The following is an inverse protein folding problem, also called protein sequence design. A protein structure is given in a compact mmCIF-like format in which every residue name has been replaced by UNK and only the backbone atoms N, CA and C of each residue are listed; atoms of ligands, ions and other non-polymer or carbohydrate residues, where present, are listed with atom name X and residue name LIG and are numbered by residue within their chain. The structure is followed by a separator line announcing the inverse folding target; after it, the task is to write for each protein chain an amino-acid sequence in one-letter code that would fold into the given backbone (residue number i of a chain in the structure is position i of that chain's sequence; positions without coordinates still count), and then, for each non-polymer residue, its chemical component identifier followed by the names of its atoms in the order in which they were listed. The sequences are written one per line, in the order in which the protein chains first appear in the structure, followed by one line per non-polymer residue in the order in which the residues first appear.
data_IF_190433917897
#
_entry.id   IF_190433917897
#
_cell.length_a   1.000
_cell.length_b   1.000
_cell.length_c   1.000
_cell.angle_alpha   90.00
_cell.angle_beta   90.00
_cell.angle_gamma   90.00
#
_symmetry.space_group_name_H-M   'P 1'
#
loop_
_entity.id
_entity.type
_entity.pdbx_description
1 polymer ?
#
# COMPACT_ATOMS: atom_id res chain seq x y z
N UNK A 1 0.68 -3.86 -16.05
CA UNK A 1 1.96 -3.72 -16.93
C UNK A 1 3.02 -3.81 -15.85
N UNK A 2 3.60 -5.47 -15.83
CA UNK A 2 4.94 -5.97 -16.35
C UNK A 2 6.10 -5.25 -16.71
N UNK A 3 6.55 -5.12 -15.73
CA UNK A 3 8.25 -4.62 -15.73
C UNK A 3 8.99 -5.29 -16.63
N UNK A 4 8.86 -4.08 -17.34
CA UNK A 4 10.52 -4.50 -18.49
C UNK A 4 12.01 -3.69 -17.79
N UNK A 5 12.91 -4.35 -18.02
CA UNK A 5 13.69 -4.04 -18.92
C UNK A 5 14.97 -5.18 -18.81
N UNK A 6 15.44 -5.45 -20.20
CA UNK A 6 16.11 -6.74 -20.89
C UNK A 6 17.96 -6.31 -21.07
N UNK A 7 18.39 -7.19 -20.22
CA UNK A 7 19.54 -8.19 -20.83
C UNK A 7 20.74 -7.41 -21.26
N UNK A 8 21.98 -7.63 -20.78
CA UNK A 8 23.00 -7.35 -21.41
C UNK A 8 23.72 -9.36 -21.52
N UNK A 9 24.12 -9.57 -23.22
CA UNK A 9 23.56 -10.82 -23.87
C UNK A 9 25.26 -11.68 -23.75
N UNK A 10 24.83 -12.81 -23.75
CA UNK A 10 26.45 -13.59 -24.24
C UNK A 10 25.43 -14.92 -24.72
N UNK A 11 26.10 -15.61 -25.97
CA UNK A 11 25.85 -16.77 -26.64
C UNK A 11 26.58 -17.97 -26.52
N UNK A 12 25.89 -18.92 -26.08
CA UNK A 12 26.62 -20.08 -27.02
C UNK A 12 25.41 -21.20 -27.01
N UNK A 13 25.22 -21.96 -28.24
CA UNK A 13 25.21 -22.94 -29.41
C UNK A 13 26.07 -24.16 -28.95
N UNK A 14 25.09 -24.96 -28.59
CA UNK A 14 25.43 -26.80 -29.15
C UNK A 14 23.92 -27.26 -29.14
N UNK A 15 23.27 -27.75 -30.04
CA UNK A 15 22.31 -27.93 -30.66
C UNK A 15 23.13 -29.51 -31.27
N UNK A 16 22.74 -30.88 -30.67
CA UNK A 16 22.32 -31.66 -31.59
C UNK A 16 21.51 -32.88 -31.09
N UNK A 17 19.73 -33.16 -31.65
CA UNK A 17 19.17 -33.99 -32.02
C UNK A 17 19.17 -34.92 -32.19
N UNK A 18 18.37 -36.22 -32.22
CA UNK A 18 18.02 -37.63 -32.93
C UNK A 18 16.97 -37.63 -32.92
N UNK A 19 16.06 -37.82 -33.65
CA UNK A 19 14.60 -38.52 -33.91
C UNK A 19 14.35 -40.07 -33.71
N UNK A 20 13.39 -40.73 -32.84
CA UNK A 20 12.52 -42.41 -33.70
C UNK A 20 11.70 -42.20 -32.83
N UNK A 21 10.14 -42.04 -32.73
CA UNK A 21 9.28 -42.88 -33.81
C UNK A 21 8.87 -43.96 -33.46
N UNK A 22 6.98 -44.06 -33.64
CA UNK A 22 6.30 -44.87 -32.90
C UNK A 22 6.59 -46.34 -32.89
N UNK A 23 6.03 -47.31 -32.46
CA UNK A 23 5.37 -48.84 -32.96
C UNK A 23 4.02 -49.28 -32.03
N UNK A 24 3.59 -49.96 -32.49
CA UNK A 24 2.18 -50.04 -32.35
C UNK A 24 2.15 -51.83 -31.59
N UNK A 25 0.68 -51.66 -30.74
CA UNK A 25 0.98 -53.59 -30.32
C UNK A 25 -0.67 -53.74 -29.45
N UNK A 26 -1.59 -54.47 -30.04
CA UNK A 26 -2.34 -55.01 -29.24
C UNK A 26 -2.46 -55.70 -28.49
N UNK A 27 -2.47 -56.72 -27.31
CA UNK A 27 -3.73 -57.30 -26.84
C UNK A 27 -4.16 -57.55 -25.16
N UNK A 28 -5.52 -57.90 -25.18
CA UNK A 28 -6.06 -58.17 -24.03
C UNK A 28 -5.95 -59.27 -23.05
N UNK A 29 -6.29 -58.66 -22.00
CA UNK A 29 -7.20 -59.37 -21.02
C UNK A 29 -6.29 -60.02 -19.27
N UNK A 30 -6.95 -60.03 -18.84
CA UNK A 30 -6.95 -60.61 -17.41
C UNK A 30 -7.43 -60.03 -16.02
N UNK A 31 -7.87 -59.88 -15.18
CA UNK A 31 -7.83 -59.60 -13.76
C UNK A 31 -7.46 -60.76 -13.02
N UNK A 32 -6.59 -59.83 -12.11
CA UNK A 32 -6.64 -60.59 -10.28
C UNK A 32 -6.13 -60.03 -9.25
N UNK A 33 -6.90 -59.84 -8.38
CA UNK A 33 -6.37 -59.04 -7.27
C UNK A 33 -5.00 -59.22 -6.39
N UNK A 34 -5.23 -57.91 -5.55
CA UNK A 34 -3.75 -58.14 -4.49
C UNK A 34 -4.36 -57.39 -3.37
N UNK A 35 -4.20 -57.39 -2.23
CA UNK A 35 -3.71 -57.70 -1.26
C UNK A 35 -3.15 -56.31 -0.59
N UNK A 36 -3.51 -56.18 0.65
CA UNK A 36 -3.02 -54.79 1.62
C UNK A 36 -1.52 -55.27 1.81
N UNK A 37 -0.92 -53.41 1.42
CA UNK A 37 0.38 -53.57 1.93
C UNK A 37 0.01 -52.18 2.67
N UNK A 38 0.80 -51.58 3.74
CA UNK A 38 0.92 -50.05 4.82
C UNK A 38 1.73 -49.59 3.83
N UNK A 39 1.15 -48.08 3.39
CA UNK A 39 1.42 -47.17 2.78
C UNK A 39 2.27 -46.44 4.33
N UNK A 40 3.55 -46.51 3.56
CA UNK A 40 5.30 -45.39 4.31
C UNK A 40 5.09 -44.32 3.34
N UNK A 41 5.30 -43.09 3.98
CA UNK A 41 5.54 -42.01 3.03
C UNK A 41 6.88 -41.47 2.33
N UNK A 42 6.78 -41.15 1.93
CA UNK A 42 7.69 -40.62 0.46
C UNK A 42 8.31 -41.63 -0.59
N UNK A 43 7.89 -40.93 -2.00
CA UNK A 43 8.51 -41.13 -3.12
C UNK A 43 7.44 -40.40 -3.87
N UNK A 44 8.01 -39.52 -4.88
CA UNK A 44 6.90 -39.21 -6.12
C UNK A 44 6.57 -40.73 -6.81
N UNK A 45 5.35 -41.52 -6.41
CA UNK A 45 4.97 -42.55 -7.27
C UNK A 45 3.86 -41.44 -8.35
N UNK A 46 3.86 -41.67 -9.53
CA UNK A 46 3.03 -41.16 -10.26
C UNK A 46 1.81 -42.86 -10.25
N UNK A 47 0.49 -42.34 -9.53
CA UNK A 47 -0.52 -42.68 -9.33
C UNK A 47 -1.22 -42.71 -10.53
N UNK A 48 -0.77 -43.90 -10.96
CA UNK A 48 -1.75 -45.07 -12.52
C UNK A 48 -3.40 -45.27 -11.94
N UNK A 49 -3.82 -44.49 -12.59
CA UNK A 49 -5.96 -44.49 -12.39
C UNK A 49 -6.26 -45.44 -13.73
N UNK A 50 -6.74 -46.73 -13.05
CA UNK A 50 -7.58 -47.60 -14.21
C UNK A 50 -8.63 -47.25 -15.12
N UNK A 51 -9.71 -46.20 -14.42
CA UNK A 51 -10.75 -45.59 -15.08
C UNK A 51 -10.94 -44.33 -14.82
N UNK A 52 -11.94 -43.84 -15.06
CA UNK A 52 -12.38 -42.49 -14.94
C UNK A 52 -13.04 -42.36 -13.39
N UNK A 53 -13.80 -43.79 -12.64
CA UNK A 53 -14.34 -43.82 -11.50
C UNK A 53 -13.25 -43.30 -10.03
N UNK A 54 -11.90 -44.33 -10.24
CA UNK A 54 -10.93 -44.47 -9.66
C UNK A 54 -9.89 -42.87 -9.81
N UNK A 55 -9.85 -41.64 -11.16
CA UNK A 55 -10.00 -40.76 -11.64
C UNK A 55 -10.52 -39.39 -10.26
N UNK A 56 -11.83 -40.17 -10.26
CA UNK A 56 -12.93 -39.15 -9.93
C UNK A 56 -12.60 -38.66 -8.44
N UNK A 57 -12.66 -39.87 -8.05
CA UNK A 57 -12.45 -40.66 -6.01
C UNK A 57 -11.39 -39.84 -5.45
N UNK A 58 -9.91 -39.76 -6.70
CA UNK A 58 -8.66 -39.07 -6.34
C UNK A 58 -8.91 -37.67 -6.16
N UNK A 59 -9.51 -37.59 -6.97
CA UNK A 59 -9.86 -35.82 -7.21
C UNK A 59 -10.57 -35.02 -6.37
N UNK A 60 -11.66 -36.00 -6.29
CA UNK A 60 -12.59 -35.52 -4.90
C UNK A 60 -11.84 -35.68 -3.59
N UNK A 61 -10.99 -36.24 -2.96
CA UNK A 61 -9.88 -36.18 -2.06
C UNK A 61 -9.31 -35.42 -1.55
N UNK A 62 -8.59 -35.25 -3.25
CA UNK A 62 -7.40 -33.95 -3.01
C UNK A 62 -8.34 -32.29 -3.06
N UNK A 63 -9.65 -32.36 -3.71
CA UNK A 63 -10.34 -30.63 -3.15
C UNK A 63 -10.85 -31.26 -1.86
N UNK A 64 -11.65 -32.04 -1.24
CA UNK A 64 -11.50 -32.20 0.44
C UNK A 64 -10.30 -31.93 1.18
N UNK A 65 -9.55 -32.50 0.83
CA UNK A 65 -8.06 -32.22 1.61
C UNK A 65 -7.77 -30.02 1.15
N UNK A 66 -7.73 -29.88 0.14
CA UNK A 66 -7.55 -28.75 -0.09
C UNK A 66 -8.34 -27.61 0.61
N UNK A 67 -9.79 -27.99 0.78
CA UNK A 67 -10.82 -27.08 1.44
C UNK A 67 -10.80 -27.23 2.47
N UNK A 68 -10.48 -28.55 3.46
CA UNK A 68 -10.00 -28.77 4.87
C UNK A 68 -8.85 -27.90 5.25
N UNK A 69 -7.46 -28.16 4.03
CA UNK A 69 -6.24 -27.35 4.59
C UNK A 69 -6.41 -25.66 5.12
N UNK A 70 -7.10 -25.02 3.92
CA UNK A 70 -7.47 -23.87 3.87
C UNK A 70 -8.30 -23.23 5.36
N UNK A 71 -9.24 -23.96 5.82
CA UNK A 71 -9.98 -24.30 7.00
C UNK A 71 -8.92 -24.39 8.18
N UNK A 72 -8.38 -25.43 8.52
CA UNK A 72 -7.07 -25.25 9.35
C UNK A 72 -5.72 -24.48 9.01
N UNK A 73 -5.43 -23.99 8.16
CA UNK A 73 -4.19 -22.75 8.09
C UNK A 73 -5.12 -21.50 8.52
N UNK A 74 -6.46 -20.97 8.67
CA UNK A 74 -6.78 -20.09 9.22
C UNK A 74 -7.18 -20.10 10.85
N UNK A 75 -7.17 -21.55 11.14
CA UNK A 75 -6.84 -21.69 12.81
C UNK A 75 -5.37 -21.20 13.33
N UNK A 76 -4.97 -20.68 12.59
CA UNK A 76 -3.16 -20.68 12.64
C UNK A 76 -3.76 -18.73 13.34
N UNK A 77 -4.25 -18.05 13.13
CA UNK A 77 -4.60 -17.07 13.59
C UNK A 77 -4.86 -16.81 14.96
N UNK A 78 -5.54 -18.38 15.11
CA UNK A 78 -6.02 -18.30 16.79
C UNK A 78 -4.93 -19.14 17.40
N UNK A 79 -3.35 -19.45 17.28
CA UNK A 79 -2.47 -20.17 17.79
C UNK A 79 -3.20 -21.84 17.42
N UNK A 80 -4.04 -22.01 16.75
CA UNK A 80 -4.57 -23.51 17.19
C UNK A 80 -4.02 -23.96 15.55
N UNK A 81 -3.37 -25.18 15.65
CA UNK A 81 -2.53 -26.21 15.13
C UNK A 81 -3.46 -27.78 14.91
N UNK A 82 -3.73 -28.18 13.69
CA UNK A 82 -4.71 -29.51 13.33
C UNK A 82 -3.16 -30.27 13.22
N UNK A 83 -3.29 -31.31 13.51
CA UNK A 83 -2.54 -32.70 13.47
C UNK A 83 -3.36 -33.37 11.67
N UNK A 84 -2.83 -33.12 11.05
CA UNK A 84 -3.67 -33.57 9.66
C UNK A 84 -3.51 -34.73 9.40
N UNK A 85 -2.22 -35.56 10.00
CA UNK A 85 -2.24 -36.48 10.01
C UNK A 85 -3.11 -37.75 11.04
N UNK A 86 -3.88 -37.09 12.03
CA UNK A 86 -4.27 -37.92 12.93
C UNK A 86 -5.78 -37.58 12.15
N UNK A 87 -6.28 -36.46 11.11
CA UNK A 87 -7.62 -36.16 10.91
C UNK A 87 -7.85 -37.11 9.44
N UNK A 88 -6.39 -37.60 8.94
CA UNK A 88 -6.33 -38.61 7.72
C UNK A 88 -7.03 -39.89 8.19
N UNK A 89 -5.84 -40.67 9.63
CA UNK A 89 -6.06 -41.59 10.20
C UNK A 89 -7.57 -41.81 10.70
N UNK A 90 -8.18 -40.66 10.89
CA UNK A 90 -9.97 -40.40 11.84
C UNK A 90 -11.04 -40.87 10.41
N UNK A 91 -10.66 -40.03 9.05
CA UNK A 91 -11.38 -40.41 8.25
C UNK A 91 -11.18 -41.90 7.31
N UNK A 92 -9.88 -42.37 7.36
CA UNK A 92 -9.78 -43.77 6.99
C UNK A 92 -10.46 -44.68 7.91
N UNK A 93 -10.08 -44.77 9.90
CA UNK A 93 -10.81 -45.59 10.32
C UNK A 93 -12.63 -45.50 10.03
N UNK A 94 -12.80 -44.10 9.91
CA UNK A 94 -14.28 -44.18 9.59
C UNK A 94 -15.10 -44.49 8.72
N UNK A 95 -14.43 -44.99 7.28
CA UNK A 95 -14.44 -45.14 6.35
C UNK A 95 -14.48 -46.89 6.58
N UNK A 96 -13.36 -47.49 7.11
CA UNK A 96 -13.19 -49.01 7.44
C UNK A 96 -14.14 -49.34 8.19
N UNK A 97 -15.30 -48.48 8.88
CA UNK A 97 -16.16 -49.11 10.20
C UNK A 97 -15.07 -49.26 11.18
N UNK A 98 -14.35 -48.73 11.56
CA UNK A 98 -13.41 -49.01 12.93
C UNK A 98 -12.62 -47.48 13.20
N UNK A 99 -13.38 -46.97 13.42
CA UNK A 99 -13.01 -45.66 14.23
C UNK A 99 -12.66 -45.92 15.82
N UNK A 100 -12.03 -45.26 16.27
CA UNK A 100 -11.07 -45.71 17.64
C UNK A 100 -12.12 -44.46 18.28
N UNK A 101 -13.06 -44.16 18.32
CA UNK A 101 -14.01 -43.52 18.96
C UNK A 101 -15.61 -44.13 18.77
N UNK A 102 -16.51 -43.30 19.93
CA UNK A 102 -17.88 -44.05 19.67
C UNK A 102 -18.46 -42.26 18.66
N UNK A 103 -19.65 -42.74 18.24
CA UNK A 103 -20.21 -41.56 17.82
C UNK A 103 -20.36 -39.93 18.58
N UNK A 104 -20.47 -40.66 19.72
CA UNK A 104 -20.63 -39.72 20.83
C UNK A 104 -19.70 -38.83 21.38
N UNK A 105 -18.74 -39.78 21.28
CA UNK A 105 -17.48 -39.47 21.71
C UNK A 105 -17.28 -38.16 20.79
N UNK A 106 -17.08 -38.79 19.81
CA UNK A 106 -16.97 -37.99 18.28
C UNK A 106 -17.44 -36.28 18.27
N UNK A 107 -19.05 -36.44 18.76
CA UNK A 107 -19.78 -35.41 19.02
C UNK A 107 -19.13 -34.48 19.62
N UNK A 108 -18.73 -35.25 20.94
CA UNK A 108 -18.55 -34.39 22.11
C UNK A 108 -17.21 -33.75 21.95
N UNK A 109 -16.23 -34.41 21.56
CA UNK A 109 -14.79 -33.65 21.50
C UNK A 109 -14.84 -32.39 20.21
N UNK A 110 -15.87 -33.22 18.77
CA UNK A 110 -16.07 -31.68 18.33
C UNK A 110 -16.55 -30.28 19.09
N UNK A 111 -17.59 -30.35 19.69
CA UNK A 111 -18.45 -29.62 20.46
C UNK A 111 -17.58 -28.55 21.40
N UNK A 112 -16.78 -29.33 21.66
CA UNK A 112 -15.63 -28.94 22.72
C UNK A 112 -14.66 -28.11 21.83
N UNK A 113 -13.96 -28.54 20.99
CA UNK A 113 -12.95 -28.04 19.94
C UNK A 113 -13.98 -26.38 19.54
N UNK A 114 -15.42 -26.94 19.30
CA UNK A 114 -15.78 -25.63 18.75
C UNK A 114 -15.81 -24.51 19.92
N UNK A 115 -16.01 -24.85 21.22
CA UNK A 115 -16.50 -24.22 22.39
C UNK A 115 -14.88 -23.24 22.73
N UNK A 116 -13.48 -24.29 22.38
CA UNK A 116 -12.38 -23.50 22.62
C UNK A 116 -12.18 -22.65 21.34
N UNK A 117 -12.75 -23.14 20.65
CA UNK A 117 -12.24 -22.22 19.36
C UNK A 117 -13.02 -20.81 19.25
N UNK A 118 -14.39 -20.95 19.45
CA UNK A 118 -15.25 -19.77 20.13
C UNK A 118 -15.01 -18.67 21.28
N UNK A 119 -14.11 -19.37 22.13
CA UNK A 119 -13.45 -18.85 23.23
C UNK A 119 -12.19 -17.86 22.50
N UNK A 120 -11.45 -18.58 21.98
CA UNK A 120 -10.22 -18.14 21.47
C UNK A 120 -10.56 -16.78 20.32
N UNK A 121 -11.55 -17.33 19.81
CA UNK A 121 -12.03 -15.54 18.45
C UNK A 121 -12.72 -14.53 19.38
N UNK A 122 -13.07 -15.01 20.65
CA UNK A 122 -13.52 -13.56 21.35
C UNK A 122 -12.71 -13.13 21.76
N UNK A 123 -11.66 -13.61 22.20
CA UNK A 123 -10.04 -13.04 22.61
C UNK A 123 -9.60 -12.59 22.05
N UNK A 124 -9.54 -12.79 20.97
CA UNK A 124 -8.57 -12.27 19.38
C UNK A 124 -9.64 -11.14 19.03
N UNK A 125 -10.68 -11.62 19.05
CA UNK A 125 -11.63 -9.57 19.08
C UNK A 125 -11.82 -9.08 19.83
N UNK A 126 -11.55 -9.25 21.15
CA UNK A 126 -11.00 -8.15 22.59
C UNK A 126 -10.02 -7.53 22.37
N UNK A 127 -8.95 -8.34 21.98
CA UNK A 127 -7.48 -7.56 21.94
C UNK A 127 -7.55 -6.74 20.65
N UNK A 128 -8.25 -7.11 19.11
CA UNK A 128 -8.13 -6.20 18.04
C UNK A 128 -8.82 -4.73 18.33
N UNK A 129 -9.68 -5.11 19.27
CA UNK A 129 -10.57 -4.04 19.79
C UNK A 129 -10.09 -3.35 20.79
N UNK A 130 -9.13 -3.48 21.35
CA UNK A 130 -7.93 -2.80 22.42
C UNK A 130 -7.00 -2.40 21.83
N UNK A 131 -6.68 -2.41 20.72
CA UNK A 131 -5.30 -2.29 19.59
C UNK A 131 -5.99 -1.37 18.95
N UNK A 132 -7.39 -1.64 18.11
CA UNK A 132 -7.48 -0.28 17.40
C UNK A 132 -8.21 0.99 18.28
N UNK A 133 -8.26 0.67 19.51
CA UNK A 133 -9.20 2.01 20.62
C UNK A 133 -7.68 2.93 20.84
N UNK A 134 -6.77 2.00 21.76
CA UNK A 134 -5.69 2.41 21.22
C UNK A 134 -4.48 3.34 20.56
N UNK A 135 -5.19 2.57 19.15
CA UNK A 135 -4.54 3.42 17.67
C UNK A 135 -5.86 4.60 17.50
N UNK A 136 -6.57 4.47 17.65
CA UNK A 136 -7.58 5.54 17.67
C UNK A 136 -7.63 6.63 18.74
N UNK A 137 -6.90 6.78 20.18
CA UNK A 137 -6.63 7.30 21.10
C UNK A 137 -5.32 8.22 20.57
N UNK A 138 -4.31 7.61 19.85
CA UNK A 138 -3.22 8.54 19.16
C UNK A 138 -3.52 9.19 18.22
N UNK A 139 -4.00 8.36 17.12
CA UNK A 139 -4.69 9.17 15.23
C UNK A 139 -5.10 10.83 15.93
N UNK A 140 -6.36 10.37 17.20
CA UNK A 140 -7.17 11.86 17.74
C UNK A 140 -6.10 12.71 17.91
N UNK A 141 -4.78 12.20 19.37
CA UNK A 141 -4.07 13.06 19.21
C UNK A 141 -2.68 13.75 18.16
N UNK A 142 -2.60 12.93 17.53
CA UNK A 142 -1.92 13.19 16.55
C UNK A 142 -2.71 14.08 15.25
N UNK A 143 -3.80 13.72 14.89
CA UNK A 143 -4.84 14.89 14.11
C UNK A 143 -5.05 16.12 14.79
N UNK A 144 -4.96 16.27 16.29
CA UNK A 144 -5.10 17.56 16.86
C UNK A 144 -4.13 18.58 16.93
N UNK A 145 -2.63 17.63 16.56
CA UNK A 145 -1.43 18.33 17.08
C UNK A 145 -0.96 19.08 14.85
N UNK A 146 -1.51 17.88 14.03
CA UNK A 146 -1.18 18.52 12.79
C UNK A 146 -1.95 19.44 12.51
N UNK A 147 -3.55 19.39 13.26
CA UNK A 147 -4.77 20.62 12.71
C UNK A 147 -4.22 22.19 13.17
N UNK A 148 -3.98 21.98 14.64
CA UNK A 148 -3.10 23.47 15.22
C UNK A 148 -2.05 23.69 14.05
N UNK A 149 -0.99 22.80 14.12
CA UNK A 149 -0.18 22.86 12.81
C UNK A 149 -0.40 23.88 11.64
N UNK A 150 -1.59 23.36 11.23
CA UNK A 150 -1.88 23.50 9.95
C UNK A 150 -2.31 24.58 9.43
N UNK A 151 -3.64 24.59 10.60
CA UNK A 151 -4.40 26.10 10.97
C UNK A 151 -3.05 27.92 11.38
N UNK A 152 -2.21 27.61 11.20
CA UNK A 152 -1.00 28.59 11.49
C UNK A 152 -0.62 28.78 10.05
N UNK A 153 -0.37 27.98 8.63
CA UNK A 153 0.22 28.25 7.70
C UNK A 153 -0.92 29.19 6.95
N UNK A 154 -0.05 29.73 5.95
CA UNK A 154 -0.49 30.91 5.36
C UNK A 154 -1.64 30.47 4.42
N UNK A 155 -2.40 31.10 4.25
CA UNK A 155 -3.93 30.86 3.21
C UNK A 155 -4.81 30.06 4.24
N UNK A 156 -4.25 29.47 5.33
CA UNK A 156 -5.20 28.43 5.73
C UNK A 156 -6.51 29.25 6.72
N UNK A 157 -7.64 29.26 6.33
CA UNK A 157 -8.97 29.03 7.16
C UNK A 157 -9.97 27.82 7.74
N UNK A 158 -9.89 28.50 8.80
CA UNK A 158 -10.68 27.56 9.90
C UNK A 158 -12.15 27.89 10.39
N UNK A 159 -12.68 27.00 10.02
CA UNK A 159 -14.57 27.24 9.88
C UNK A 159 -14.82 26.74 11.46
N UNK A 160 -15.98 26.89 11.81
CA UNK A 160 -17.00 27.22 12.90
C UNK A 160 -17.03 25.34 13.33
N UNK A 161 -17.24 24.61 12.43
CA UNK A 161 -17.18 23.44 12.51
C UNK A 161 -15.84 22.66 12.69
N UNK A 162 -14.54 23.35 12.21
CA UNK A 162 -13.47 22.75 13.11
C UNK A 162 -12.48 22.39 11.28
N UNK A 163 -13.35 21.78 10.50
CA UNK A 163 -12.65 22.48 9.35
C UNK A 163 -11.87 23.15 8.77
N UNK A 164 -10.31 22.81 7.81
CA UNK A 164 -9.48 23.72 7.87
C UNK A 164 -9.22 23.57 6.00
N UNK A 165 -8.90 24.49 5.53
CA UNK A 165 -8.90 24.49 3.85
C UNK A 165 -8.26 25.81 3.90
N UNK A 166 -7.20 25.09 2.58
CA UNK A 166 -6.50 27.07 1.61
C UNK A 166 -6.75 26.05 0.31
N UNK A 167 -7.26 27.61 -0.44
CA UNK A 167 -7.11 27.20 -2.16
C UNK A 167 -5.35 26.83 -2.63
N UNK A 168 -5.35 25.85 -3.06
CA UNK A 168 -4.07 25.81 -4.46
C UNK A 168 -4.07 26.67 -5.38
N UNK A 169 -5.78 26.66 -6.11
CA UNK A 169 -5.93 26.95 -7.06
C UNK A 169 -7.20 27.92 -7.10
N UNK A 170 -7.62 29.10 -7.62
CA UNK A 170 -9.00 29.79 -7.18
C UNK A 170 -9.28 30.55 -8.82
N UNK A 171 -10.42 30.20 -9.37
CA UNK A 171 -10.75 30.55 -10.85
C UNK A 171 -11.77 31.73 -10.46
N UNK A 172 -12.29 33.03 -11.11
CA UNK A 172 -12.93 33.90 -10.37
C UNK A 172 -14.10 33.72 -11.61
N UNK A 173 -15.12 34.00 -10.80
CA UNK A 173 -16.65 33.76 -11.63
C UNK A 173 -17.05 31.91 -11.79
N UNK A 174 -16.64 31.02 -11.45
CA UNK A 174 -17.01 29.96 -11.24
C UNK A 174 -18.75 29.33 -10.36
N UNK A 175 -18.99 28.48 -10.78
CA UNK A 175 -20.35 28.06 -10.05
C UNK A 175 -19.67 27.29 -8.96
N UNK A 176 -19.96 27.77 -7.38
CA UNK A 176 -20.28 27.32 -5.99
C UNK A 176 -21.47 26.22 -5.84
N UNK A 177 -21.09 24.88 -5.94
CA UNK A 177 -21.99 24.03 -5.48
C UNK A 177 -23.14 24.60 -4.21
N UNK A 178 -23.99 24.06 -3.64
CA UNK A 178 -24.97 23.79 -2.66
C UNK A 178 -25.16 22.76 -1.94
N UNK A 179 -25.41 22.58 -1.00
CA UNK A 179 -25.08 20.68 -0.14
C UNK A 179 -26.38 20.23 -0.72
N UNK A 180 -27.47 19.85 -1.58
CA UNK A 180 -27.73 19.36 -2.46
C UNK A 180 -27.52 18.90 -3.61
N UNK A 181 -26.28 19.75 -4.14
CA UNK A 181 -26.07 20.00 -5.74
C UNK A 181 -25.41 18.28 -5.90
N UNK A 182 -25.36 17.77 -7.16
CA UNK A 182 -24.33 16.74 -7.39
C UNK A 182 -23.22 17.12 -8.06
N UNK A 183 -21.86 16.65 -7.47
CA UNK A 183 -20.47 17.26 -8.19
C UNK A 183 -20.10 16.17 -8.65
N UNK A 184 -18.72 17.13 -9.30
CA UNK A 184 -18.09 16.14 -10.57
C UNK A 184 -16.73 16.96 -9.64
N UNK A 185 -15.73 15.77 -9.36
CA UNK A 185 -14.14 16.42 -8.85
C UNK A 185 -13.05 15.64 -9.69
N UNK A 186 -12.09 15.63 -9.45
CA UNK A 186 -10.52 14.72 -9.26
C UNK A 186 -10.35 15.01 -7.48
N UNK A 187 -9.77 14.02 -6.94
CA UNK A 187 -9.12 14.05 -5.73
C UNK A 187 -8.29 13.38 -4.98
N UNK A 188 -7.00 13.69 -3.91
CA UNK A 188 -6.65 12.75 -3.64
C UNK A 188 -6.75 12.76 -2.15
N UNK A 189 -6.66 11.62 -1.19
CA UNK A 189 -6.91 11.14 0.08
C UNK A 189 -5.78 10.22 0.75
N UNK A 190 -5.10 11.71 1.89
CA UNK A 190 -3.88 11.13 2.67
C UNK A 190 -4.12 11.20 3.87
N UNK A 191 -3.45 10.27 4.80
CA UNK A 191 -3.79 10.82 5.98
C UNK A 191 -2.56 11.60 6.33
N UNK A 192 -2.22 11.87 7.78
CA UNK A 192 -1.54 13.43 7.98
C UNK A 192 -0.22 13.14 8.37
N UNK A 193 0.27 11.77 7.86
CA UNK A 193 1.72 11.01 7.58
C UNK A 193 2.02 11.38 6.12
N UNK A 194 1.29 11.20 4.69
CA UNK A 194 0.84 11.46 3.60
C UNK A 194 0.57 10.51 2.79
N UNK A 195 0.71 9.04 3.94
CA UNK A 195 0.46 8.09 2.99
C UNK A 195 -1.48 8.32 2.21
N UNK A 196 -1.49 7.64 1.07
CA UNK A 196 -2.52 7.69 0.27
C UNK A 196 -3.42 6.74 0.64
N UNK A 197 -4.89 6.99 0.94
CA UNK A 197 -5.92 5.92 1.22
C UNK A 197 -6.53 6.16 -0.36
N UNK A 198 -6.74 6.87 -1.24
CA UNK A 198 -7.69 6.89 -2.18
C UNK A 198 -7.44 7.84 -3.13
N UNK A 199 -7.74 7.91 -4.07
CA UNK A 199 -7.56 9.07 -5.69
C UNK A 199 -7.98 8.75 -6.88
N UNK A 200 -8.85 9.63 -7.38
CA UNK A 200 -9.38 8.94 -8.26
C UNK A 200 -8.41 9.63 -9.58
N UNK A 201 -7.21 10.67 -9.68
CA UNK A 201 -5.79 10.18 -10.96
C UNK A 201 -5.81 9.20 -10.50
N UNK A 202 -5.29 8.43 -9.74
CA UNK A 202 -4.88 6.97 -9.88
C UNK A 202 -5.57 5.99 -10.63
N UNK A 203 -7.07 6.16 -11.07
CA UNK A 203 -8.37 5.25 -11.65
C UNK A 203 -8.37 5.91 -12.60
N UNK A 204 -7.78 7.30 -13.60
CA UNK A 204 -7.89 8.15 -14.54
C UNK A 204 -9.62 8.46 -14.51
N UNK A 205 -9.91 8.61 -14.21
CA UNK A 205 -11.47 9.11 -14.12
C UNK A 205 -12.10 10.08 -12.83
N UNK A 206 -12.77 11.44 -12.81
CA UNK A 206 -12.96 12.20 -11.78
C UNK A 206 -14.29 11.25 -11.31
N UNK A 207 -14.83 11.41 -10.25
CA UNK A 207 -16.13 10.92 -9.27
C UNK A 207 -17.37 12.10 -9.50
N UNK A 208 -18.15 11.69 -9.45
CA UNK A 208 -19.56 12.15 -9.55
C UNK A 208 -20.22 11.68 -7.69
N UNK A 209 -20.91 12.38 -7.26
CA UNK A 209 -21.90 12.45 -6.15
C UNK A 209 -22.35 13.48 -5.69
N UNK A 210 -23.52 12.91 -4.91
CA UNK A 210 -24.16 14.19 -4.61
C UNK A 210 -23.14 14.68 -2.77
N UNK A 211 -23.31 16.23 -2.52
CA UNK A 211 -23.17 16.58 -1.29
C UNK A 211 -23.63 16.56 -0.44
N UNK A 212 -24.81 15.46 -0.35
CA UNK A 212 -25.57 15.31 0.57
C UNK A 212 -25.19 13.78 1.47
N UNK A 213 -24.31 13.12 0.30
CA UNK A 213 -24.31 12.00 0.63
C UNK A 213 -23.10 11.34 0.78
N UNK A 214 -22.10 12.61 1.22
CA UNK A 214 -20.71 12.47 1.49
C UNK A 214 -20.08 12.55 2.82
N UNK A 215 -19.00 12.67 3.38
CA UNK A 215 -19.12 12.90 4.83
C UNK A 215 -19.06 14.40 5.16
N UNK A 216 -19.41 15.14 6.01
CA UNK A 216 -19.58 16.22 6.69
C UNK A 216 -18.84 16.94 6.16
N UNK A 217 -17.25 16.88 6.26
CA UNK A 217 -16.32 17.95 5.79
C UNK A 217 -16.34 18.21 4.54
N UNK A 218 -16.60 17.27 3.44
CA UNK A 218 -16.44 17.56 1.97
C UNK A 218 -18.01 18.51 1.67
N UNK A 219 -19.00 18.17 2.54
CA UNK A 219 -20.46 18.55 2.12
C UNK A 219 -20.36 20.27 2.47
N UNK A 220 -19.47 20.49 3.80
CA UNK A 220 -19.13 22.14 3.78
C UNK A 220 -18.06 22.11 2.89
N UNK A 221 -17.17 21.95 2.90
CA UNK A 221 -15.85 22.73 2.39
C UNK A 221 -16.05 22.80 0.96
N UNK A 222 -16.75 21.79 -0.02
CA UNK A 222 -16.81 22.01 -1.65
C UNK A 222 -17.61 22.89 -2.11
N UNK A 223 -19.24 23.48 -0.75
CA UNK A 223 -19.66 25.30 -0.90
C UNK A 223 -18.75 26.32 -0.91
N UNK A 224 -17.34 26.15 -0.69
CA UNK A 224 -16.63 27.33 -0.51
C UNK A 224 -15.55 27.29 -1.91
N UNK A 225 -15.82 26.50 -2.37
CA UNK A 225 -15.12 25.93 -4.14
C UNK A 225 -16.17 26.43 -5.16
N UNK A 226 -15.80 27.47 -6.13
CA UNK A 226 -15.92 27.33 -7.35
C UNK A 226 -15.58 26.19 -8.56
N UNK A 227 -16.27 26.20 -9.74
CA UNK A 227 -15.76 24.97 -10.88
C UNK A 227 -14.49 26.00 -10.89
N UNK A 228 -13.64 24.92 -11.48
CA UNK A 228 -12.36 24.84 -11.29
C UNK A 228 -10.92 25.16 -10.58
N UNK A 229 -11.78 25.84 -8.84
CA UNK A 229 -10.77 25.40 -8.03
C UNK A 229 -10.20 24.16 -7.63
N UNK A 230 -8.99 24.37 -7.06
CA UNK A 230 -8.33 23.18 -6.34
C UNK A 230 -7.91 23.66 -5.21
N UNK A 231 -8.73 22.92 -4.14
CA UNK A 231 -8.29 23.22 -2.56
C UNK A 231 -7.99 21.61 -2.01
N UNK A 232 -6.85 22.49 -0.50
CA UNK A 232 -6.66 20.97 0.07
C UNK A 232 -7.45 21.41 1.24
N UNK A 233 -8.27 20.33 2.01
CA UNK A 233 -8.66 20.37 3.16
C UNK A 233 -7.98 19.38 4.08
N UNK A 234 -7.80 19.52 5.36
CA UNK A 234 -7.51 18.79 6.62
C UNK A 234 -9.05 18.99 7.20
N UNK A 235 -9.22 17.76 7.36
CA UNK A 235 -10.99 17.25 7.92
C UNK A 235 -10.79 16.68 9.40
N UNK A 236 -10.96 17.05 10.42
CA UNK A 236 -10.72 16.64 11.92
C UNK A 236 -12.42 15.03 11.64
N UNK A 237 -11.71 14.38 12.48
CA UNK A 237 -12.34 13.13 12.67
C UNK A 237 -14.05 12.65 12.62
N UNK A 238 -14.04 13.70 13.24
CA UNK A 238 -15.82 13.80 13.58
C UNK A 238 -16.58 14.42 12.65
N UNK A 239 -15.89 15.26 11.73
CA UNK A 239 -16.10 15.60 9.91
C UNK A 239 -15.86 14.75 9.12
N UNK A 240 -15.39 13.61 9.56
CA UNK A 240 -14.91 12.29 8.57
C UNK A 240 -15.69 11.20 8.71
N UNK A 241 -15.33 9.97 9.37
CA UNK A 241 -15.37 8.55 9.50
C UNK A 241 -15.68 8.01 11.19
N UNK A 242 -15.56 9.07 11.95
CA UNK A 242 -15.44 9.48 13.72
C UNK A 242 -14.80 8.33 14.14
N UNK A 243 -14.75 7.73 15.29
CA UNK A 243 -14.15 7.31 16.43
C UNK A 243 -14.06 5.46 15.92
N UNK A 244 -14.66 5.13 15.07
CA UNK A 244 -14.39 3.76 14.73
C UNK A 244 -13.53 3.12 13.34
N UNK A 245 -13.03 2.69 13.09
CA UNK A 245 -12.42 1.59 11.85
C UNK A 245 -13.67 1.92 10.75
N UNK A 246 -13.31 2.28 9.73
CA UNK A 246 -13.79 2.48 8.64
C UNK A 246 -13.41 1.92 7.24
N UNK A 247 -13.41 0.73 7.11
CA UNK A 247 -12.30 -0.61 6.02
C UNK A 247 -10.96 -0.08 5.87
N UNK A 248 -10.09 0.72 5.42
CA UNK A 248 -8.77 0.98 5.67
C UNK A 248 -8.51 2.34 6.31
N UNK A 249 -9.32 2.66 6.50
CA UNK A 249 -9.28 4.20 7.61
C UNK A 249 -9.53 3.61 8.95
N UNK A 250 -8.47 3.89 9.76
CA UNK A 250 -8.78 3.60 10.85
C UNK A 250 -9.48 4.83 11.73
N UNK A 251 -9.90 4.23 13.44
CA UNK A 251 -10.68 5.63 14.06
C UNK A 251 -9.50 7.02 14.30
N UNK A 252 -10.70 7.73 14.60
CA UNK A 252 -10.03 9.11 14.75
C UNK A 252 -9.36 9.73 13.88
N UNK A 253 -8.77 9.34 12.63
CA UNK A 253 -8.12 9.78 11.67
C UNK A 253 -8.49 10.77 11.19
N UNK A 254 -7.70 12.31 11.09
CA UNK A 254 -7.71 13.12 10.62
C UNK A 254 -7.24 13.04 9.38
N UNK A 255 -8.18 13.55 7.92
CA UNK A 255 -8.10 13.07 6.66
C UNK A 255 -7.32 14.73 6.01
N UNK A 256 -6.20 14.44 4.92
CA UNK A 256 -6.02 15.52 4.01
C UNK A 256 -6.28 15.32 2.88
N UNK A 257 -6.93 15.88 1.91
CA UNK A 257 -7.77 15.92 0.66
C UNK A 257 -7.19 17.25 -0.12
N UNK A 258 -6.35 16.96 -0.93
CA UNK A 258 -6.45 17.54 -2.32
C UNK A 258 -8.19 17.25 -3.22
N UNK A 259 -8.51 18.52 -3.20
CA UNK A 259 -9.99 18.11 -4.36
C UNK A 259 -10.02 19.48 -5.26
N UNK A 260 -9.88 19.21 -6.48
CA UNK A 260 -10.55 19.80 -8.06
C UNK A 260 -11.77 19.55 -8.16
N UNK A 261 -12.83 20.92 -8.13
CA UNK A 261 -13.89 20.90 -8.53
C UNK A 261 -13.97 20.99 -10.43
N UNK A 262 -14.48 20.19 -10.74
CA UNK A 262 -14.76 19.95 -12.47
C UNK A 262 -16.42 20.40 -13.06
N UNK A 263 -16.96 20.27 -12.05
CA UNK A 263 -18.19 20.38 -12.35
C UNK A 263 -19.81 20.63 -11.20
N UNK A 264 -20.69 20.92 -11.57
CA UNK A 264 -21.78 21.18 -10.28
C UNK A 264 -22.82 20.71 -11.38
N UNK A 265 -23.72 19.86 -10.91
CA UNK A 265 -24.96 19.24 -11.34
C UNK A 265 -24.36 18.62 -12.87
N UNK A 266 -23.13 18.02 -13.09
CA UNK A 266 -23.20 17.28 -14.26
C UNK A 266 -24.02 16.80 -15.15
N UNK A 267 -24.60 16.84 -15.89
CA UNK A 267 -25.65 16.27 -17.13
C UNK A 267 -24.99 15.40 -18.30
N UNK A 268 -23.67 15.60 -18.47
CA UNK A 268 -22.62 15.03 -19.46
C UNK A 268 -21.99 13.97 -18.91
N UNK A 269 -21.60 12.90 -19.35
CA UNK A 269 -20.27 12.33 -18.91
C UNK A 269 -18.95 13.01 -19.02
N UNK A 270 -18.58 12.81 -18.19
CA UNK A 270 -16.72 13.25 -18.49
C UNK A 270 -16.77 13.06 -19.44
N UNK A 271 -15.83 13.78 -20.24
CA UNK A 271 -15.00 13.43 -21.85
C UNK A 271 -13.55 14.23 -21.07
N UNK A 272 -12.79 12.87 -20.91
CA UNK A 272 -11.36 13.98 -20.84
C UNK A 272 -11.06 14.73 -21.67
N UNK A 273 -10.53 15.85 -21.19
CA UNK A 273 -9.57 17.04 -22.37
C UNK A 273 -8.93 15.70 -22.78
N UNK A 274 -8.74 16.18 -24.49
CA UNK A 274 -7.95 15.50 -25.37
C UNK A 274 -6.80 16.69 -25.22
N UNK A 275 -6.24 16.17 -23.52
CA UNK A 275 -4.69 16.57 -23.26
C UNK A 275 -3.82 15.63 -24.46
N UNK A 276 -3.65 16.51 -25.54
CA UNK A 276 -2.19 16.26 -25.97
C UNK A 276 -0.93 15.49 -25.62
N UNK A 277 -0.97 14.24 -26.10
CA UNK A 277 0.38 13.30 -25.18
C UNK A 277 1.63 14.44 -25.25
N UNK A 278 1.45 16.03 -25.80
CA UNK A 278 2.57 16.74 -26.02
C UNK A 278 2.47 17.80 -25.09
N UNK A 279 0.75 18.19 -24.35
CA UNK A 279 0.58 18.90 -23.03
C UNK A 279 0.70 17.75 -21.31
N UNK A 280 0.75 16.62 -21.72
CA UNK A 280 1.00 16.09 -21.28
C UNK A 280 2.22 15.72 -20.35
N UNK A 281 3.05 15.93 -21.74
CA UNK A 281 4.75 15.74 -21.84
C UNK A 281 5.24 17.09 -21.09
N UNK A 282 4.67 18.10 -21.47
CA UNK A 282 4.94 19.42 -20.63
C UNK A 282 4.27 19.92 -19.18
N UNK A 283 3.32 19.19 -18.81
CA UNK A 283 3.21 19.12 -17.62
C UNK A 283 4.01 18.48 -16.79
N UNK A 284 4.59 16.74 -17.50
CA UNK A 284 4.88 16.11 -16.65
C UNK A 284 6.90 16.48 -16.33
N UNK A 285 7.12 17.68 -17.61
CA UNK A 285 8.64 18.05 -17.28
C UNK A 285 8.20 19.43 -16.41
N UNK A 286 7.39 20.13 -16.17
CA UNK A 286 7.50 21.25 -15.52
C UNK A 286 7.49 20.87 -13.67
N UNK A 287 6.22 19.78 -13.47
CA UNK A 287 6.24 18.63 -12.18
C UNK A 287 7.65 18.36 -11.95
N UNK A 288 8.58 17.74 -12.95
CA UNK A 288 9.98 17.47 -12.49
C UNK A 288 10.85 18.53 -12.31
N UNK A 289 10.88 19.88 -13.00
CA UNK A 289 11.38 20.63 -12.82
C UNK A 289 11.27 21.40 -11.15
N UNK A 290 9.89 22.16 -10.83
CA UNK A 290 9.34 22.28 -9.84
C UNK A 290 10.01 21.44 -8.51
N UNK A 291 9.71 19.63 -8.37
CA UNK A 291 10.60 19.25 -7.48
C UNK A 291 11.99 18.85 -7.64
N UNK A 292 12.61 19.17 -8.85
CA UNK A 292 14.11 19.04 -8.91
C UNK A 292 14.65 20.61 -7.86
N UNK A 293 13.86 21.78 -7.84
CA UNK A 293 14.40 23.24 -7.46
C UNK A 293 14.01 22.90 -5.81
N UNK A 294 12.99 22.55 -5.71
CA UNK A 294 12.34 22.35 -4.42
C UNK A 294 13.43 21.04 -3.30
N UNK A 295 13.92 20.29 -4.16
CA UNK A 295 14.81 19.18 -3.95
C UNK A 295 16.36 20.03 -3.99
N UNK A 296 16.80 21.00 -4.68
CA UNK A 296 17.96 21.49 -4.45
C UNK A 296 18.20 22.44 -3.69
N UNK A 297 16.78 23.46 -3.17
CA UNK A 297 16.71 23.93 -2.00
C UNK A 297 16.67 23.53 -1.16
N UNK A 298 16.33 22.46 -1.01
CA UNK A 298 16.35 21.59 0.65
C UNK A 298 17.96 21.02 0.98
N UNK A 299 18.78 20.69 -0.31
CA UNK A 299 20.14 20.43 -0.39
C UNK A 299 20.83 21.93 0.12
N UNK A 300 20.60 23.21 -0.51
CA UNK A 300 21.20 23.99 0.09
C UNK A 300 21.14 24.51 1.08
N UNK A 301 19.58 24.51 1.72
CA UNK A 301 19.25 24.78 3.44
C UNK A 301 19.85 23.67 3.93
N UNK A 302 20.29 22.61 3.83
CA UNK A 302 20.93 21.55 4.62
C UNK A 302 22.12 21.79 4.86
N UNK A 303 22.91 22.24 3.52
CA UNK A 303 23.86 22.77 3.54
C UNK A 303 24.67 23.58 4.27
N UNK A 304 23.66 24.53 4.09
CA UNK A 304 23.55 26.22 4.56
C UNK A 304 23.56 26.18 6.87
N UNK A 305 22.75 25.24 7.31
CA UNK A 305 22.41 24.63 8.25
C UNK A 305 24.17 23.83 8.97
N UNK A 306 24.66 22.85 7.82
CA UNK A 306 25.85 21.98 7.82
C UNK A 306 27.11 23.10 8.59
N UNK A 307 26.74 24.30 7.54
CA UNK A 307 28.35 25.05 7.31
C UNK A 307 27.86 25.77 9.02
N UNK A 308 26.60 26.57 9.13
CA UNK A 308 26.05 26.79 10.86
C UNK A 308 26.87 26.21 11.88
N UNK A 309 26.63 24.71 11.43
CA UNK A 309 26.96 24.03 12.71
C UNK A 309 28.41 24.12 12.73
N UNK A 310 29.47 24.02 11.84
CA UNK A 310 30.65 23.83 11.79
C UNK A 310 30.85 25.01 11.65
N UNK A 311 30.41 25.98 12.25
CA UNK A 311 31.55 27.42 12.32
C UNK A 311 31.26 27.76 13.56
N UNK A 312 29.85 27.25 14.47
CA UNK A 312 29.79 27.45 15.82
C UNK A 312 30.41 26.44 16.43
N UNK A 313 30.27 24.83 15.85
CA UNK A 313 31.50 23.79 16.91
C UNK A 313 32.99 24.25 16.70
N UNK A 314 33.66 25.13 15.24
CA UNK A 314 34.91 25.91 15.22
C UNK A 314 34.87 26.45 15.90
N UNK A 315 34.00 27.73 16.61
CA UNK A 315 34.06 29.10 17.78
C UNK A 315 34.25 28.67 18.84
N UNK A 316 33.77 27.34 19.42
CA UNK A 316 33.33 26.87 20.91
C UNK A 316 34.94 25.99 20.89
N UNK A 317 35.39 25.34 19.97
CA UNK A 317 36.64 24.60 20.11
C UNK A 317 37.99 25.97 20.62
N UNK A 318 37.93 26.89 19.72
CA UNK A 318 39.25 27.93 19.26
C UNK A 318 39.03 28.52 20.32
N UNK A 319 38.06 28.91 21.70
CA UNK A 319 37.75 29.53 22.71
C UNK A 319 38.77 28.59 23.41
N UNK A 320 38.08 27.39 23.51
CA UNK A 320 38.78 26.19 24.54
C UNK A 320 40.70 26.16 24.53
N UNK A 321 40.94 26.25 22.72
CA UNK A 321 42.38 25.79 22.78
C UNK A 321 43.21 27.46 22.49
N UNK A 322 42.22 28.67 22.67
CA UNK A 322 43.01 30.19 22.77
C UNK A 322 44.65 29.95 23.34
N UNK A 323 45.63 30.60 22.71
CA UNK A 323 46.51 30.98 22.82
C UNK A 323 47.88 29.75 23.33
N UNK A 324 47.30 28.10 22.79
CA UNK A 324 47.84 27.22 22.01
C UNK A 324 48.13 26.76 20.84
N UNK A 325 49.13 25.69 20.55
CA UNK A 325 49.37 25.68 19.15
C UNK A 325 48.56 24.70 18.06
N UNK A 326 47.21 24.69 19.04
CA UNK A 326 46.43 23.99 18.66
C UNK A 326 45.02 24.55 18.21
N UNK A 327 45.15 26.42 17.86
CA UNK A 327 44.31 26.94 17.66
C UNK A 327 44.40 27.02 16.21
N UNK A 328 45.63 27.13 15.61
CA UNK A 328 46.07 26.82 13.89
C UNK A 328 45.11 25.47 13.11
N UNK A 329 45.45 25.00 13.99
CA UNK A 329 44.92 23.16 13.56
C UNK A 329 43.25 23.40 13.50
N UNK A 330 42.74 23.66 14.26
CA UNK A 330 40.91 23.99 14.68
C UNK A 330 40.87 24.88 13.28
N UNK A 331 41.59 25.98 12.85
CA UNK A 331 40.85 26.79 11.61
C UNK A 331 40.99 25.57 10.83
N UNK A 332 42.42 24.84 10.75
CA UNK A 332 42.51 24.36 9.37
C UNK A 332 41.42 23.62 8.78
N UNK A 333 40.49 22.76 10.36
CA UNK A 333 40.07 21.53 10.06
C UNK A 333 38.60 21.85 9.98
N UNK A 334 37.80 23.52 10.10
CA UNK A 334 36.72 23.92 10.21
C UNK A 334 37.09 24.43 8.56
N UNK A 335 37.98 25.43 7.54
CA UNK A 335 37.99 25.32 6.75
C UNK A 335 37.74 24.42 5.72
N UNK A 336 38.60 22.59 6.37
CA UNK A 336 38.45 21.71 5.26
C UNK A 336 36.83 21.18 5.76
N UNK A 337 36.51 21.40 6.97
CA UNK A 337 35.28 20.57 6.25
C UNK A 337 34.08 21.26 6.08
N UNK A 338 34.42 22.92 5.38
CA UNK A 338 33.67 23.84 5.06
C UNK A 338 33.93 23.16 3.34
N UNK A 339 35.11 23.20 3.11
CA UNK A 339 35.23 23.10 1.59
C UNK A 339 34.31 21.60 1.33
N UNK A 340 34.12 20.53 1.89
CA UNK A 340 33.74 19.38 2.09
C UNK A 340 32.75 19.55 1.86
N UNK A 341 31.51 20.36 2.56
CA UNK A 341 30.42 20.10 2.41
C UNK A 341 30.04 21.13 1.12
N UNK A 342 30.54 22.11 0.73
CA UNK A 342 30.50 22.68 -0.39
C UNK A 342 30.35 21.61 -1.47
N UNK A 343 31.60 20.90 -1.47
CA UNK A 343 31.45 19.74 -2.25
C UNK A 343 30.80 18.89 -2.73
N UNK A 344 30.18 18.61 -1.08
CA UNK A 344 29.22 17.84 -1.24
C UNK A 344 27.66 17.81 -1.39
N UNK A 345 27.57 19.83 -1.32
CA UNK A 345 26.72 20.26 -1.77
C UNK A 345 26.56 20.30 -3.36
N UNK A 346 27.47 20.81 -3.71
CA UNK A 346 27.41 20.87 -5.21
C UNK A 346 27.73 19.43 -6.02
N UNK A 347 27.98 18.53 -5.31
CA UNK A 347 28.21 16.93 -5.80
C UNK A 347 26.41 16.41 -5.67
N UNK A 348 25.66 16.77 -4.87
CA UNK A 348 24.15 16.71 -4.56
C UNK A 348 23.32 17.57 -5.24
N UNK A 349 23.67 18.70 -5.57
CA UNK A 349 22.88 19.45 -6.59
C UNK A 349 23.27 18.55 -7.85
N UNK A 350 24.15 18.81 -8.50
CA UNK A 350 24.55 18.02 -9.81
C UNK A 350 24.01 16.63 -10.11
N UNK A 351 23.81 15.81 -8.98
CA UNK A 351 23.28 14.48 -8.75
C UNK A 351 21.12 14.94 -9.06
N UNK A 352 20.96 15.74 -8.48
CA UNK A 352 19.81 16.49 -8.65
C UNK A 352 18.97 16.61 -9.74
N UNK A 353 19.99 18.16 -10.73
CA UNK A 353 19.43 18.38 -11.88
C UNK A 353 19.86 16.74 -12.55
N UNK A 354 21.04 16.51 -12.76
CA UNK A 354 20.89 15.12 -13.57
C UNK A 354 19.59 14.01 -13.97
N UNK A 355 19.08 14.02 -12.24
CA UNK A 355 18.36 12.91 -12.02
C UNK A 355 16.93 13.52 -13.11
N UNK A 356 16.87 14.62 -12.55
CA UNK A 356 15.50 15.28 -13.28
C UNK A 356 15.85 15.43 -14.92
N UNK A 357 16.74 15.69 -15.79
CA UNK A 357 17.43 15.61 -16.91
C UNK A 357 17.05 14.12 -17.38
N UNK A 358 17.48 13.15 -16.79
CA UNK A 358 17.14 11.90 -16.96
C UNK A 358 15.35 11.54 -16.95
N UNK A 359 14.69 12.05 -15.93
CA UNK A 359 13.30 11.96 -16.08
C UNK A 359 12.86 12.48 -16.97
N UNK A 360 13.02 14.06 -17.96
CA UNK A 360 12.10 14.43 -18.30
C UNK A 360 12.95 14.11 -20.01
N UNK A 361 13.52 13.13 -20.23
CA UNK A 361 14.46 12.65 -21.34
C UNK A 361 13.58 11.01 -21.46
N UNK A 362 12.99 10.70 -20.45
CA UNK A 362 12.08 9.66 -20.80
C UNK A 362 10.73 9.74 -20.97
N UNK A 363 10.61 10.72 -20.26
CA UNK A 363 8.77 11.32 -20.72
C UNK A 363 8.76 11.84 -21.99
N UNK A 364 10.00 12.74 -22.76
CA UNK A 364 10.19 13.16 -23.86
C UNK A 364 10.65 11.86 -25.11
N UNK A 365 10.84 10.84 -24.43
CA UNK A 365 11.32 9.68 -25.12
C UNK A 365 10.29 8.19 -25.70
N UNK A 366 9.42 8.16 -25.27
CA UNK A 366 7.92 7.61 -25.10
C UNK A 366 6.89 7.66 -26.30
N UNK A 367 7.33 8.81 -26.85
CA UNK A 367 6.42 9.91 -27.83
C UNK A 367 6.58 9.65 -29.15
N UNK A 368 7.67 8.90 -29.55
CA UNK A 368 7.96 8.36 -30.86
C UNK A 368 7.19 7.09 -31.72
#
# INVERSE_FOLDING_TARGET
MTHISIKKTAVALALTGVLVACDSGNDKVANSASEEQPVAAGENQTVEFKDQYEKAAYAMGVNFSTQMTKNFDSLKEYDIEINKDLVVQGMRDGFAGDAKMSEEEVMANINEFQTALNEKMKERQAELAAEAKERAEENLKAGQAFQADYAEKDGVTKTESGLLYRAITEVEGGESPTAEDAVRVHYRGTFIDGEEFDSSYKRNQPIDFNLNGVIPGWTEGLQYMTVGDKYEFVIPADLAYGENDRGNIPGNSTLVFEVELLAVNPTEPYVAPEETIEEQAEEAVETIDEAAEEAGDVVKETAEEAKQIAEETAEELKQDVKGTALEDSVEESKQKSLDAIETTAEDAGDAVEKTAEDAKNEVNGDNQ
#
